data_IF_771281874604
#
_entry.id   IF_771281874604
#
_cell.length_a   1.000
_cell.length_b   1.000
_cell.length_c   1.000
_cell.angle_alpha   90.00
_cell.angle_beta   90.00
_cell.angle_gamma   90.00
#
_symmetry.space_group_name_H-M   'P 1'
#
loop_
_entity.id
_entity.type
_entity.pdbx_description
1 polymer ?
#
# COMPACT_ATOMS: atom_id res chain seq x y z
N UNK A 1 10.18 -1.14 2.31
CA UNK A 1 10.86 -2.18 1.61
C UNK A 1 11.77 -0.95 1.11
N UNK A 2 13.52 -1.65 0.97
CA UNK A 2 14.27 -0.76 0.67
C UNK A 2 14.33 -0.95 -1.24
N UNK A 3 14.12 0.41 -1.74
CA UNK A 3 15.01 0.61 -3.09
C UNK A 3 15.49 2.16 -3.37
N UNK A 4 16.21 1.60 -4.28
CA UNK A 4 17.15 3.47 -5.31
C UNK A 4 15.75 4.65 -4.79
N UNK A 5 16.42 5.77 -4.81
CA UNK A 5 15.59 6.89 -4.79
C UNK A 5 15.21 7.15 -6.24
N UNK A 6 13.81 7.56 -6.22
CA UNK A 6 13.03 7.95 -7.43
C UNK A 6 12.90 6.65 -7.73
N UNK A 7 13.00 5.32 -7.91
CA UNK A 7 11.83 4.07 -7.71
C UNK A 7 10.60 4.14 -8.34
N UNK A 8 9.73 3.70 -9.24
CA UNK A 8 8.38 4.01 -9.25
C UNK A 8 7.65 3.40 -8.40
N UNK A 9 6.66 3.95 -7.35
CA UNK A 9 5.81 3.16 -6.67
C UNK A 9 4.82 2.45 -7.53
N UNK A 10 4.29 1.24 -7.80
CA UNK A 10 3.18 0.86 -7.91
C UNK A 10 1.71 0.96 -7.34
N UNK A 11 0.93 1.30 -7.54
CA UNK A 11 -0.50 0.83 -6.56
C UNK A 11 -1.08 -0.15 -7.05
N UNK A 12 -1.33 -1.07 -5.53
CA UNK A 12 -1.28 -2.46 -5.07
C UNK A 12 -2.35 -3.27 -5.95
N UNK A 13 -3.91 -2.44 -6.28
CA UNK A 13 -4.52 -2.91 -6.68
C UNK A 13 -5.29 -1.44 -7.07
N UNK A 14 -6.51 -1.85 -8.29
CA UNK A 14 -7.67 -0.62 -8.41
C UNK A 14 -7.61 0.31 -7.29
N UNK A 15 -8.26 1.92 -7.28
CA UNK A 15 -8.32 2.45 -6.34
C UNK A 15 -8.81 3.45 -6.51
N UNK A 16 -9.05 4.63 -5.35
CA UNK A 16 -9.32 5.45 -5.42
C UNK A 16 -8.27 6.28 -4.72
N UNK A 17 -7.62 7.81 -5.29
CA UNK A 17 -6.74 8.80 -3.98
C UNK A 17 -7.79 9.46 -3.25
N UNK A 18 -7.15 8.75 -1.65
CA UNK A 18 -8.03 9.52 -0.25
C UNK A 18 -7.59 10.52 0.22
N UNK A 19 -6.22 10.01 -0.05
CA UNK A 19 -5.43 11.44 0.90
C UNK A 19 -3.71 11.43 0.07
N UNK A 20 -3.17 12.56 0.09
CA UNK A 20 -1.65 12.81 -0.47
C UNK A 20 -1.83 13.91 0.81
N UNK A 21 -0.86 14.00 1.58
CA UNK A 21 -0.18 14.58 2.46
C UNK A 21 1.82 14.90 2.45
N UNK A 22 1.58 16.26 2.57
CA UNK A 22 3.22 16.73 2.83
C UNK A 22 3.21 17.16 3.89
N UNK A 23 3.79 15.65 4.73
CA UNK A 23 3.99 16.16 6.04
C UNK A 23 5.37 15.99 6.95
N UNK A 24 6.36 17.30 6.26
CA UNK A 24 7.65 17.07 5.58
C UNK A 24 8.47 16.97 7.55
N UNK A 25 7.46 17.81 8.63
CA UNK A 25 7.79 18.06 9.76
C UNK A 25 7.34 16.79 10.65
N UNK A 26 6.80 15.87 10.20
CA UNK A 26 6.51 14.77 11.36
C UNK A 26 7.53 13.44 10.45
N UNK A 27 7.08 12.20 10.85
CA UNK A 27 7.05 11.36 10.98
C UNK A 27 6.91 10.71 9.42
N UNK A 28 6.19 10.80 8.99
CA UNK A 28 5.86 9.86 8.00
C UNK A 28 6.25 11.00 6.38
N UNK A 29 6.90 11.62 6.42
CA UNK A 29 7.04 12.74 5.11
C UNK A 29 5.89 12.52 3.96
N UNK A 30 6.49 12.58 2.69
CA UNK A 30 5.22 12.61 2.07
C UNK A 30 4.72 11.48 1.46
N UNK A 31 3.28 11.21 1.39
CA UNK A 31 2.32 10.39 1.64
C UNK A 31 1.02 10.16 0.70
N UNK A 32 0.87 9.10 -0.14
CA UNK A 32 -0.45 8.79 -0.84
C UNK A 32 -1.18 8.48 0.00
N UNK A 33 -2.16 8.03 0.17
CA UNK A 33 -3.29 6.80 0.56
C UNK A 33 -4.19 6.76 -0.52
N UNK A 34 -4.12 5.14 -0.56
CA UNK A 34 -5.44 5.13 -2.15
C UNK A 34 -6.18 4.06 -1.31
N UNK A 35 -8.12 4.14 -1.41
CA UNK A 35 -8.85 3.07 -0.97
C UNK A 35 -9.44 2.97 -2.08
N UNK A 36 -9.30 1.13 -1.83
CA UNK A 36 -9.82 -0.19 -2.69
C UNK A 36 -11.40 -0.70 -2.12
N UNK A 37 -11.73 -1.02 -2.97
CA UNK A 37 -13.48 -1.57 -2.87
C UNK A 37 -13.35 -3.42 -2.47
N UNK A 38 -14.22 -3.98 -2.29
CA UNK A 38 -13.85 -5.44 -2.20
C UNK A 38 -13.86 -5.94 -3.49
N UNK A 39 -14.55 -5.45 -4.44
CA UNK A 39 -14.64 -5.75 -6.09
C UNK A 39 -13.17 -6.02 -6.75
N UNK A 40 -12.03 -4.57 -6.37
CA UNK A 40 -10.73 -4.08 -6.93
C UNK A 40 -9.83 -5.01 -6.23
N UNK A 41 -10.03 -5.73 -5.00
CA UNK A 41 -8.80 -6.39 -4.31
C UNK A 41 -9.23 -7.84 -4.29
N UNK A 42 -10.82 -8.16 -4.62
CA UNK A 42 -11.00 -9.62 -4.36
C UNK A 42 -11.41 -9.61 -3.20
N UNK A 43 -11.09 -8.90 -2.11
CA UNK A 43 -11.21 -8.98 -0.24
C UNK A 43 -13.00 -9.19 -0.26
N UNK A 44 -12.99 -9.32 1.05
CA UNK A 44 -14.89 -9.19 1.52
C UNK A 44 -14.48 -7.79 2.78
N UNK A 45 -13.89 -6.66 2.10
CA UNK A 45 -13.95 -6.02 2.91
C UNK A 45 -13.06 -4.67 2.38
N UNK A 46 -13.49 -3.61 2.93
CA UNK A 46 -13.19 -2.49 2.40
C UNK A 46 -11.16 -2.70 2.66
N UNK A 47 -10.54 -2.10 1.73
CA UNK A 47 -8.71 -2.07 2.16
C UNK A 47 -8.44 -0.51 1.50
N UNK A 48 -7.92 -0.31 2.71
CA UNK A 48 -6.91 0.90 2.39
C UNK A 48 -4.96 0.83 2.41
N UNK A 49 -4.51 1.00 1.00
CA UNK A 49 -3.14 1.23 0.90
C UNK A 49 -2.15 2.43 1.52
N UNK A 50 -1.34 2.90 2.31
CA UNK A 50 -0.52 3.23 2.33
C UNK A 50 0.69 3.21 1.68
N UNK A 51 0.83 4.87 1.47
CA UNK A 51 2.43 4.81 0.83
C UNK A 51 2.87 6.00 1.43
N UNK A 52 4.53 5.47 1.81
CA UNK A 52 4.85 7.08 2.66
C UNK A 52 6.43 7.23 2.37
N UNK A 53 7.34 8.53 3.52
CA UNK A 53 8.42 8.45 2.21
C UNK A 53 8.83 8.98 0.83
N UNK A 54 7.65 9.18 0.17
CA UNK A 54 7.64 9.71 -1.24
C UNK A 54 9.50 10.37 -1.14
N UNK A 55 9.56 10.58 -2.40
CA UNK A 55 10.95 11.35 -2.78
C UNK A 55 10.39 12.58 -3.14
N UNK A 56 9.22 12.88 -3.58
CA UNK A 56 8.71 14.30 -4.16
C UNK A 56 6.99 13.70 -3.99
N UNK A 57 6.09 15.02 -4.44
CA UNK A 57 4.89 14.67 -4.13
C UNK A 57 4.52 14.16 -5.62
N UNK A 58 3.29 13.23 -5.34
CA UNK A 58 2.34 12.70 -6.25
C UNK A 58 1.91 13.49 -7.19
N UNK A 59 1.71 13.27 -8.60
CA UNK A 59 1.41 14.21 -9.67
C UNK A 59 -0.30 13.47 -9.80
N UNK A 60 -0.96 13.48 -8.67
CA UNK A 60 -2.13 12.71 -8.40
C UNK A 60 -2.99 13.66 -7.68
N UNK A 61 -3.77 14.12 -7.68
CA UNK A 61 -5.37 14.37 -6.76
C UNK A 61 -6.05 13.67 -6.19
N UNK A 62 -6.62 14.17 -4.87
CA UNK A 62 -7.19 13.43 -3.79
C UNK A 62 -8.96 13.03 -4.78
N UNK A 63 -9.45 12.25 -4.97
CA UNK A 63 -10.76 11.93 -5.66
C UNK A 63 -10.36 10.81 -7.02
N UNK A 64 -8.82 11.14 -7.45
CA UNK A 64 -8.54 10.02 -9.16
C UNK A 64 -8.43 8.86 -8.72
N UNK A 65 -9.34 8.29 -9.83
CA UNK A 65 -8.89 6.72 -9.92
C UNK A 65 -7.89 6.59 -10.63
N UNK A 66 -7.17 4.92 -9.87
CA UNK A 66 -5.90 4.52 -10.27
C UNK A 66 -5.97 3.26 -10.53
N UNK A 67 -5.14 2.96 -11.68
CA UNK A 67 -5.34 1.47 -12.08
C UNK A 67 -4.11 0.66 -11.23
N UNK A 68 -4.43 -0.74 -10.98
CA UNK A 68 -3.58 -1.34 -10.25
C UNK A 68 -2.11 -1.55 -11.50
N UNK A 69 -0.98 -1.03 -10.74
CA UNK A 69 0.25 -1.11 -11.44
C UNK A 69 0.27 0.90 -12.09
N UNK A 70 -0.40 1.19 -11.70
CA UNK A 70 0.00 2.66 -12.54
C UNK A 70 1.10 3.52 -11.00
N UNK A 71 1.75 4.08 -11.94
CA UNK A 71 2.54 4.80 -10.88
C UNK A 71 2.06 5.83 -10.20
N UNK A 72 2.06 5.48 -8.28
CA UNK A 72 1.39 6.31 -7.67
C UNK A 72 2.14 7.81 -6.64
N UNK A 73 3.73 7.27 -7.09
CA UNK A 73 4.78 8.11 -6.11
C UNK A 73 6.03 7.21 -6.69
N UNK A 74 7.28 8.08 -6.12
CA UNK A 74 8.28 7.46 -6.00
C UNK A 74 9.18 7.16 -5.14
N UNK A 75 10.12 6.36 -4.88
CA UNK A 75 10.97 6.02 -3.31
C UNK A 75 11.75 7.04 -2.95
N UNK A 76 11.79 6.92 -1.68
CA UNK A 76 12.62 8.44 -1.28
C UNK A 76 12.77 8.16 0.44
N UNK A 77 13.40 9.47 1.48
CA UNK A 77 13.44 9.03 2.38
C UNK A 77 12.69 10.48 3.23
N UNK A 78 11.62 10.87 2.95
CA UNK A 78 11.03 11.90 3.50
C UNK A 78 10.99 11.78 4.75
N UNK A 79 10.20 12.84 5.50
CA UNK A 79 10.06 12.92 7.24
C UNK A 79 11.06 12.67 8.34
N UNK A 80 10.70 12.38 9.31
CA UNK A 80 11.81 12.72 10.44
C UNK A 80 12.27 10.66 10.22
N UNK A 81 11.34 9.90 10.37
CA UNK A 81 11.47 8.69 10.20
C UNK A 81 12.71 8.28 8.82
N UNK A 82 12.57 8.73 7.49
CA UNK A 82 12.97 8.18 6.23
C UNK A 82 14.44 8.70 6.60
N UNK A 83 14.74 9.90 6.88
CA UNK A 83 16.05 10.32 7.39
C UNK A 83 16.61 9.45 8.56
N UNK A 84 15.85 9.44 9.25
CA UNK A 84 16.72 8.88 10.54
C UNK A 84 17.18 7.27 10.07
N UNK A 85 16.76 6.69 8.77
CA UNK A 85 17.08 5.21 8.86
C UNK A 85 18.22 5.11 7.66
N UNK A 86 18.30 6.56 7.20
CA UNK A 86 19.64 6.99 6.41
C UNK A 86 19.54 6.15 5.01
N UNK A 87 18.54 5.24 4.74
CA UNK A 87 18.05 4.90 3.31
C UNK A 87 16.86 5.80 2.76
N UNK A 88 17.11 4.96 1.96
CA UNK A 88 15.78 5.18 0.55
C UNK A 88 15.17 4.05 0.42
N UNK A 89 13.57 4.36 1.56
CA UNK A 89 12.48 3.06 1.56
C UNK A 89 11.28 3.12 1.20
N UNK A 90 10.27 2.42 0.34
CA UNK A 90 9.30 2.11 1.16
C UNK A 90 8.58 2.12 2.29
N UNK A 91 7.98 2.55 3.16
CA UNK A 91 7.14 2.34 4.25
C UNK A 91 5.56 2.49 3.63
N UNK A 92 5.28 0.95 3.68
CA UNK A 92 3.75 0.91 3.30
C UNK A 92 3.04 -0.25 4.16
N UNK A 93 1.87 0.43 4.51
CA UNK A 93 1.03 -0.18 5.11
C UNK A 93 -0.17 -0.83 4.54
N UNK A 94 -1.13 -1.49 5.30
CA UNK A 94 -2.25 -1.85 4.83
C UNK A 94 -3.04 -2.08 5.35
N UNK A 95 -4.48 -1.45 5.50
CA UNK A 95 -5.51 -1.15 6.18
C UNK A 95 -6.88 -1.85 6.12
N UNK A 96 -7.55 -2.37 6.84
CA UNK A 96 -8.85 -2.73 6.43
C UNK A 96 -10.58 -2.54 6.90
N UNK A 97 -11.38 -2.37 6.83
CA UNK A 97 -12.59 -2.30 7.49
C UNK A 97 -13.63 -2.83 7.22
N UNK A 98 -14.59 -3.45 7.42
CA UNK A 98 -16.22 -3.68 6.83
C UNK A 98 -16.59 -2.38 6.62
N UNK A 99 -16.53 -1.21 6.73
CA UNK A 99 -17.70 -0.17 6.59
C UNK A 99 -16.56 0.84 5.42
N UNK A 100 -17.06 1.09 4.55
CA UNK A 100 -16.31 1.98 3.50
C UNK A 100 -15.79 3.52 3.94
N UNK A 101 -16.12 4.48 4.40
CA UNK A 101 -15.81 5.23 5.83
C UNK A 101 -14.46 5.64 5.65
N UNK A 102 -14.04 6.72 5.85
CA UNK A 102 -12.97 7.04 6.54
C UNK A 102 -13.21 8.90 6.48
N UNK A 103 -12.18 9.38 7.34
CA UNK A 103 -11.54 10.64 8.15
C UNK A 103 -10.50 11.03 7.06
N UNK A 104 -10.33 12.61 7.08
CA UNK A 104 -9.17 12.77 6.82
C UNK A 104 -8.97 14.23 7.17
N UNK A 105 -7.87 14.88 8.16
CA UNK A 105 -7.51 16.04 8.42
C UNK A 105 -7.03 16.62 8.03
N UNK A 106 -6.42 16.29 7.01
CA UNK A 106 -5.24 16.74 6.13
C UNK A 106 -3.77 16.45 6.23
N UNK A 107 -3.70 16.09 7.07
CA UNK A 107 -2.43 14.77 7.81
C UNK A 107 -2.00 13.52 7.91
N UNK A 108 -3.76 12.89 8.40
CA UNK A 108 -4.01 11.43 8.45
C UNK A 108 -5.22 11.00 7.76
N UNK A 109 -5.42 10.00 7.18
CA UNK A 109 -6.30 9.23 7.26
C UNK A 109 -6.77 8.24 8.06
N UNK A 110 -8.31 7.48 8.20
CA UNK A 110 -8.29 7.09 8.92
C UNK A 110 -9.68 6.31 8.64
N UNK A 111 -9.61 4.75 8.86
CA UNK A 111 -10.55 4.01 7.97
C UNK A 111 -11.33 4.06 9.06
N UNK A 112 -13.13 4.35 9.22
CA UNK A 112 -14.01 3.89 10.12
C UNK A 112 -13.78 2.27 10.46
N UNK A 113 -13.58 1.91 12.07
CA UNK A 113 -13.49 0.93 12.54
C UNK A 113 -12.60 -0.04 11.94
N UNK A 114 -10.87 0.85 11.32
CA UNK A 114 -10.00 0.45 10.72
C UNK A 114 -9.17 -0.58 11.67
N UNK A 115 -8.29 -1.64 11.18
CA UNK A 115 -7.18 -2.42 11.76
C UNK A 115 -6.39 -2.22 10.06
N UNK A 116 -5.22 -2.42 11.18
CA UNK A 116 -3.93 -3.08 10.35
C UNK A 116 -3.92 -4.28 9.42
N UNK A 117 -3.72 -4.24 8.68
CA UNK A 117 -3.42 -5.78 8.09
C UNK A 117 -2.10 -6.12 8.41
N UNK A 118 -1.14 -7.09 8.08
CA UNK A 118 -0.22 -8.19 7.69
C UNK A 118 0.18 -7.82 6.15
N UNK A 119 1.38 -6.81 5.73
CA UNK A 119 1.00 -6.67 4.34
C UNK A 119 1.40 -7.81 3.56
N UNK A 120 1.92 -9.01 3.98
CA UNK A 120 1.84 -10.39 2.97
C UNK A 120 0.13 -11.13 3.17
N UNK A 121 -0.18 -10.75 4.13
CA UNK A 121 -2.13 -11.15 4.50
C UNK A 121 -2.85 -10.37 3.60
N UNK A 122 -2.40 -9.18 2.77
CA UNK A 122 -3.24 -8.69 1.49
C UNK A 122 -3.49 -9.50 0.48
N UNK A 123 -2.28 -10.64 -0.03
CA UNK A 123 -2.00 -11.53 -0.94
C UNK A 123 -2.34 -12.67 -0.61
N UNK A 124 -2.84 -12.99 0.48
CA UNK A 124 -4.42 -14.15 0.58
C UNK A 124 -5.52 -14.13 0.25
N UNK A 125 -5.85 -15.14 0.13
CA UNK A 125 -7.44 -15.62 -0.53
C UNK A 125 -8.08 -15.48 0.42
N UNK A 126 -7.74 -16.26 2.22
CA UNK A 126 -8.63 -16.13 3.25
C UNK A 126 -7.79 -15.84 4.42
N UNK A 127 -8.46 -15.70 4.97
CA UNK A 127 -7.87 -14.67 6.80
C UNK A 127 -6.76 -16.11 7.29
N UNK A 128 -6.05 -15.75 8.17
CA UNK A 128 -6.46 -14.06 9.05
C UNK A 128 -5.61 -13.34 8.49
N UNK A 129 -5.85 -12.20 8.90
CA UNK A 129 -5.72 -11.43 8.14
C UNK A 129 -4.39 -10.41 8.92
N UNK A 130 -4.39 -10.42 10.01
CA UNK A 130 -3.89 -9.63 11.10
C UNK A 130 -2.42 -10.42 11.61
N UNK A 131 -1.35 -9.80 11.69
CA UNK A 131 -0.41 -10.33 12.64
C UNK A 131 0.09 -11.55 13.67
N UNK A 132 -1.00 -10.81 14.58
CA UNK A 132 -0.89 -11.72 15.71
C UNK A 132 -1.63 -13.19 15.06
N UNK A 133 -2.95 -13.42 14.67
CA UNK A 133 -3.81 -14.44 14.00
C UNK A 133 -2.54 -15.26 13.17
N UNK A 134 -1.64 -14.64 12.03
CA UNK A 134 -0.62 -15.39 11.23
C UNK A 134 0.57 -15.61 11.93
N UNK A 135 0.51 -15.11 13.09
CA UNK A 135 2.00 -16.03 13.80
C UNK A 135 1.44 -17.16 14.84
N UNK A 136 0.41 -17.54 14.60
CA UNK A 136 -0.29 -18.79 15.24
C UNK A 136 -0.72 -19.78 14.24
N UNK A 137 -0.30 -19.43 12.93
CA UNK A 137 -0.68 -20.85 12.13
C UNK A 137 0.92 -21.60 11.96
N UNK A 138 0.91 -22.90 11.24
CA UNK A 138 2.00 -23.64 10.91
C UNK A 138 2.46 -22.82 9.76
N UNK A 139 4.04 -23.23 9.81
CA UNK A 139 4.98 -22.30 9.37
C UNK A 139 4.84 -23.04 7.81
N UNK A 140 4.21 -24.03 7.28
CA UNK A 140 3.86 -24.15 6.17
C UNK A 140 2.47 -23.36 5.40
N UNK A 141 1.83 -23.07 6.11
CA UNK A 141 0.25 -22.09 6.10
C UNK A 141 0.62 -20.55 6.13
N UNK A 142 2.22 -20.21 6.35
CA UNK A 142 2.70 -18.51 6.47
C UNK A 142 2.68 -18.33 5.50
N UNK A 143 3.48 -18.88 4.17
CA UNK A 143 3.75 -18.62 2.79
C UNK A 143 2.69 -18.67 2.30
N UNK A 144 2.94 -17.07 1.21
CA UNK A 144 1.97 -16.29 0.99
C UNK A 144 2.60 -16.36 -0.66
N UNK A 145 2.37 -16.74 -1.78
CA UNK A 145 2.44 -16.23 -3.45
C UNK A 145 2.19 -15.06 -3.50
N UNK A 146 3.05 -14.11 -3.75
CA UNK A 146 2.80 -12.85 -4.10
C UNK A 146 2.58 -12.40 -4.77
N UNK A 147 1.17 -12.08 -5.99
CA UNK A 147 1.19 -11.44 -7.50
C UNK A 147 2.38 -9.95 -7.47
N UNK A 148 2.49 -10.43 -8.66
CA UNK A 148 3.81 -8.86 -8.85
C UNK A 148 3.50 -8.92 -10.60
N UNK A 149 4.02 -7.10 -10.61
CA UNK A 149 4.54 -7.31 -12.03
C UNK A 149 5.32 -7.53 -12.82
N UNK A 150 6.18 -8.02 -13.71
CA UNK A 150 7.02 -7.92 -14.37
C UNK A 150 7.29 -6.28 -14.98
N UNK A 151 8.66 -6.21 -15.45
CA UNK A 151 8.98 -5.24 -16.07
C UNK A 151 8.49 -4.68 -17.10
N UNK A 152 7.78 -5.37 -17.60
CA UNK A 152 6.87 -5.17 -18.99
C UNK A 152 5.40 -4.67 -19.05
N UNK A 153 5.00 -4.62 -17.71
CA UNK A 153 3.64 -4.50 -17.17
C UNK A 153 3.07 -5.71 -16.98
N UNK A 154 3.06 -6.67 -17.14
CA UNK A 154 2.27 -7.66 -17.12
C UNK A 154 2.56 -8.81 -15.94
N UNK A 155 0.95 -9.05 -15.57
CA UNK A 155 0.59 -9.21 -13.93
C UNK A 155 1.28 -10.74 -13.72
N UNK A 156 1.96 -11.22 -13.02
CA UNK A 156 1.59 -12.60 -12.70
C UNK A 156 1.28 -13.06 -11.05
N UNK A 157 0.31 -13.74 -11.05
CA UNK A 157 -0.35 -14.55 -12.13
C UNK A 157 -1.11 -13.72 -13.05
N UNK A 158 -1.66 -13.84 -14.51
CA UNK A 158 -2.59 -13.61 -15.23
C UNK A 158 -3.66 -13.32 -14.29
N UNK A 159 -4.40 -11.98 -14.69
CA UNK A 159 -6.00 -11.75 -13.74
C UNK A 159 -5.83 -11.64 -12.06
N UNK A 160 -4.45 -11.57 -11.67
CA UNK A 160 -4.50 -10.90 -10.09
C UNK A 160 -4.91 -9.59 -10.27
N UNK A 161 -5.32 -9.17 -8.91
CA UNK A 161 -6.36 -8.12 -8.71
C UNK A 161 -5.35 -7.41 -7.69
N UNK A 162 -4.43 -8.09 -7.00
CA UNK A 162 -3.68 -7.18 -6.05
C UNK A 162 -2.51 -7.71 -6.49
N UNK A 163 -1.08 -6.90 -6.19
CA UNK A 163 0.04 -6.71 -6.60
C UNK A 163 1.40 -6.35 -5.73
N UNK A 164 2.41 -6.64 -5.89
CA UNK A 164 3.39 -6.15 -5.14
C UNK A 164 3.88 -4.89 -5.81
N UNK A 165 3.96 -3.62 -5.08
CA UNK A 165 4.41 -2.46 -5.14
C UNK A 165 5.58 -2.11 -5.86
N UNK A 166 6.07 -3.19 -6.32
CA UNK A 166 7.27 -2.94 -7.44
C UNK A 166 7.55 -4.09 -8.38
N UNK A 167 7.88 -3.93 -9.31
CA UNK A 167 7.41 -5.00 -10.69
C UNK A 167 9.12 -5.73 -9.83
N UNK A 168 9.06 -6.92 -10.47
CA UNK A 168 10.03 -7.86 -10.43
C UNK A 168 10.35 -8.28 -11.50
N UNK A 169 12.07 -8.97 -11.54
CA UNK A 169 12.32 -9.22 -12.75
C UNK A 169 12.28 -10.56 -13.08
#
# INVERSE_FOLDING_TARGET
IPQPRGTPIRAIADGTVIGIFENDGNRKGIEIALRHTPEQTGLPFWTYSQYTHLSEMPALAIGDAVRMGAEIGKTGNSGKMGRNIRRDALHFAVLFSAAPSWSNDGRVFVPADGFFMDPIAFYRQEGPYVSAELAELPSSEKAVPVAYLKTDGTPVPAGAKRIWPYPCK
#
